data_IF_797965738252
#
_entry.id   IF_797965738252
#
_cell.length_a   1.000
_cell.length_b   1.000
_cell.length_c   1.000
_cell.angle_alpha   90.00
_cell.angle_beta   90.00
_cell.angle_gamma   90.00
#
_symmetry.space_group_name_H-M   'P 1'
#
loop_
_entity.id
_entity.type
_entity.pdbx_description
1 polymer ?
#
# COMPACT_ATOMS: atom_id res chain seq x y z
N UNK A 1 -15.79 -45.62 39.55
CA UNK A 1 -14.99 -45.46 40.51
C UNK A 1 -13.71 -45.98 40.23
N UNK A 2 -12.87 -45.09 39.76
CA UNK A 2 -11.22 -45.27 39.12
C UNK A 2 -10.75 -44.30 39.14
N UNK A 3 -10.23 -43.02 40.15
CA UNK A 3 -9.39 -42.20 39.17
C UNK A 3 -7.68 -42.37 38.94
N UNK A 4 -7.80 -41.97 37.80
CA UNK A 4 -6.45 -41.96 36.90
C UNK A 4 -6.16 -40.70 37.23
N UNK A 5 -4.46 -40.73 38.46
CA UNK A 5 -3.39 -39.49 38.87
C UNK A 5 -2.99 -39.40 37.19
N UNK A 6 -2.99 -37.94 36.65
CA UNK A 6 -2.16 -37.70 36.04
C UNK A 6 -0.40 -37.03 36.49
N UNK A 7 1.04 -37.80 36.16
CA UNK A 7 1.82 -37.34 36.64
C UNK A 7 2.66 -36.16 36.13
N UNK A 8 2.71 -34.93 36.02
CA UNK A 8 2.91 -33.64 35.50
C UNK A 8 4.61 -33.86 36.01
N UNK A 9 5.48 -34.17 34.98
CA UNK A 9 7.40 -34.04 35.19
C UNK A 9 7.50 -32.87 33.94
N UNK A 10 7.73 -31.53 34.09
CA UNK A 10 8.84 -30.36 33.58
C UNK A 10 9.89 -30.63 33.88
N UNK A 11 10.19 -30.88 32.84
CA UNK A 11 12.09 -31.01 32.87
C UNK A 11 12.21 -29.39 32.28
N UNK A 12 12.83 -28.70 33.50
CA UNK A 12 13.77 -27.21 33.12
C UNK A 12 14.74 -27.73 32.28
N UNK A 13 14.65 -27.23 31.18
CA UNK A 13 16.29 -27.05 30.51
C UNK A 13 17.02 -25.57 30.46
N UNK A 14 17.78 -25.71 31.35
CA UNK A 14 18.66 -24.57 31.49
C UNK A 14 19.38 -24.10 30.34
N UNK A 15 19.60 -23.80 29.58
CA UNK A 15 20.76 -23.66 28.60
C UNK A 15 21.27 -21.86 28.84
N UNK A 16 22.45 -21.54 29.32
CA UNK A 16 23.04 -20.37 29.77
C UNK A 16 23.91 -19.88 27.80
N UNK A 17 23.23 -19.32 27.32
CA UNK A 17 23.77 -18.88 26.13
C UNK A 17 24.77 -17.92 26.44
N UNK A 18 25.98 -17.91 26.29
CA UNK A 18 27.13 -16.94 26.63
C UNK A 18 27.11 -15.91 25.04
N UNK A 19 27.03 -15.46 25.03
CA UNK A 19 26.77 -13.66 24.22
C UNK A 19 28.13 -13.74 23.94
N UNK A 20 29.06 -13.90 22.60
CA UNK A 20 29.81 -13.09 21.61
C UNK A 20 29.78 -11.80 21.82
N UNK A 21 31.16 -11.27 22.08
CA UNK A 21 31.18 -10.02 21.31
C UNK A 21 30.57 -9.68 20.02
N UNK A 22 30.20 -8.54 19.92
CA UNK A 22 29.92 -8.22 18.57
C UNK A 22 30.73 -7.28 17.92
N UNK A 23 31.74 -7.67 17.51
CA UNK A 23 32.59 -6.59 16.81
C UNK A 23 31.98 -5.55 15.91
N UNK A 24 31.96 -4.46 15.87
CA UNK A 24 31.48 -3.65 15.09
C UNK A 24 32.24 -3.23 13.70
N UNK A 25 31.43 -3.56 12.87
CA UNK A 25 32.42 -3.59 11.33
C UNK A 25 31.31 -2.44 11.13
N UNK A 26 32.12 -1.30 11.12
CA UNK A 26 31.77 -0.28 9.80
C UNK A 26 31.87 -0.62 8.79
N UNK A 27 30.38 -0.42 8.52
CA UNK A 27 30.02 -0.99 6.85
C UNK A 27 29.63 0.60 6.09
N UNK A 28 30.96 0.55 5.53
CA UNK A 28 31.23 1.46 4.50
C UNK A 28 29.91 1.41 3.80
N UNK A 29 28.71 2.38 3.39
CA UNK A 29 27.63 2.57 2.75
C UNK A 29 28.30 2.79 1.15
N UNK A 30 28.11 1.52 0.69
CA UNK A 30 28.15 1.64 -0.67
C UNK A 30 26.87 2.44 -1.21
N UNK A 31 27.29 3.59 -1.89
CA UNK A 31 26.23 4.45 -2.39
C UNK A 31 25.81 3.75 -3.67
N UNK A 32 24.75 2.74 -3.45
CA UNK A 32 24.24 2.08 -4.76
C UNK A 32 23.88 4.04 -5.63
N UNK A 33 24.50 3.81 -6.67
CA UNK A 33 24.07 4.78 -7.48
C UNK A 33 23.29 4.28 -8.39
N UNK A 34 21.95 4.58 -9.00
CA UNK A 34 20.81 4.28 -9.87
C UNK A 34 21.91 4.09 -11.02
N UNK A 35 22.24 2.67 -11.65
CA UNK A 35 23.06 2.23 -12.87
C UNK A 35 22.21 2.37 -14.47
N UNK A 36 22.95 2.99 -14.87
CA UNK A 36 22.29 3.06 -16.30
C UNK A 36 22.63 1.21 -17.15
N UNK A 37 21.35 0.86 -18.04
CA UNK A 37 21.13 -0.35 -17.75
C UNK A 37 20.13 -0.70 -19.13
N UNK A 38 19.82 -1.97 -19.87
CA UNK A 38 18.83 -2.12 -20.72
C UNK A 38 18.21 -3.20 -20.07
N UNK A 39 16.72 -3.31 -19.91
CA UNK A 39 16.22 -4.94 -19.90
C UNK A 39 15.38 -5.10 -21.04
N UNK A 40 15.62 -6.47 -21.42
CA UNK A 40 14.86 -6.60 -22.53
C UNK A 40 14.48 -7.89 -22.66
N UNK A 41 12.88 -7.81 -23.14
CA UNK A 41 11.77 -9.19 -22.86
C UNK A 41 10.64 -8.38 -23.66
N UNK A 42 9.33 -9.30 -22.93
CA UNK A 42 8.25 -8.73 -23.38
C UNK A 42 7.50 -7.55 -22.11
N UNK A 43 7.19 -6.54 -22.92
CA UNK A 43 7.34 -5.02 -22.38
C UNK A 43 5.31 -4.93 -22.10
N UNK A 44 4.81 -4.30 -20.85
CA UNK A 44 3.51 -4.60 -21.14
C UNK A 44 3.25 -3.21 -20.15
N UNK A 45 2.89 -1.71 -20.35
CA UNK A 45 2.64 -1.16 -19.24
C UNK A 45 1.37 0.04 -20.05
N UNK A 46 1.00 0.75 -18.59
CA UNK A 46 -0.46 1.65 -19.35
C UNK A 46 0.19 2.90 -19.79
N UNK A 47 -0.33 3.29 -20.81
CA UNK A 47 -0.19 4.90 -20.74
C UNK A 47 -1.35 5.64 -20.38
N UNK A 48 -2.54 5.30 -20.28
CA UNK A 48 -3.62 5.85 -19.43
C UNK A 48 -4.55 4.57 -18.82
N UNK A 49 -5.92 4.63 -18.28
CA UNK A 49 -6.37 3.81 -17.82
C UNK A 49 -7.20 3.15 -18.63
N UNK A 50 -7.24 3.75 -20.43
CA UNK A 50 -8.10 2.91 -21.17
C UNK A 50 -6.66 2.32 -22.44
N UNK A 51 -5.69 2.56 -22.23
CA UNK A 51 -4.58 2.12 -23.19
C UNK A 51 -3.64 1.04 -22.54
N UNK A 52 -3.00 0.38 -22.76
CA UNK A 52 -1.71 -0.83 -22.65
C UNK A 52 -1.19 -1.03 -24.05
N UNK A 53 0.02 -0.50 -23.40
CA UNK A 53 1.29 -0.60 -24.33
C UNK A 53 1.84 -2.54 -24.27
N UNK A 54 2.24 -2.95 -25.36
CA UNK A 54 2.81 -4.10 -25.61
C UNK A 54 3.34 -3.88 -25.84
N UNK A 55 5.09 -4.43 -25.91
CA UNK A 55 6.20 -4.58 -26.90
C UNK A 55 6.63 -5.71 -26.52
N UNK A 56 6.65 -7.02 -27.96
CA UNK A 56 7.28 -8.08 -28.02
C UNK A 56 8.95 -7.81 -28.40
N UNK A 57 9.47 -8.65 -26.91
CA UNK A 57 10.98 -8.65 -27.17
C UNK A 57 11.68 -7.31 -27.22
N UNK A 58 10.89 -6.31 -26.75
CA UNK A 58 11.76 -4.85 -26.65
C UNK A 58 12.64 -4.67 -25.77
N UNK A 59 13.17 -3.28 -25.58
CA UNK A 59 13.84 -2.42 -24.46
C UNK A 59 13.68 -1.58 -23.83
N UNK A 60 13.72 -1.67 -22.41
CA UNK A 60 13.65 -0.89 -21.64
C UNK A 60 14.88 -0.31 -21.28
N UNK A 61 14.90 0.88 -21.38
CA UNK A 61 16.33 1.62 -20.88
C UNK A 61 15.96 2.73 -19.58
N UNK A 62 17.21 2.17 -18.97
CA UNK A 62 16.97 2.95 -17.46
C UNK A 62 18.06 4.18 -17.67
N UNK A 63 18.39 4.91 -17.58
CA UNK A 63 19.32 6.17 -17.21
C UNK A 63 19.18 6.85 -15.92
N UNK A 64 19.93 7.06 -15.03
CA UNK A 64 20.10 7.21 -13.24
C UNK A 64 18.74 6.90 -13.06
N UNK A 65 18.43 5.66 -12.91
CA UNK A 65 16.95 5.12 -11.78
C UNK A 65 16.06 5.71 -13.17
N UNK A 66 15.76 6.25 -13.65
CA UNK A 66 14.51 6.99 -15.17
C UNK A 66 14.75 6.65 -15.97
N UNK A 67 13.09 5.92 -16.62
CA UNK A 67 12.82 5.71 -17.51
C UNK A 67 13.47 6.34 -18.63
N UNK A 68 14.25 6.05 -19.85
CA UNK A 68 14.53 6.69 -20.61
C UNK A 68 13.72 6.61 -21.90
N UNK A 69 12.91 5.49 -21.30
CA UNK A 69 11.97 4.98 -22.47
C UNK A 69 11.84 3.44 -23.41
N UNK A 70 10.45 2.99 -23.56
CA UNK A 70 10.80 1.79 -24.28
C UNK A 70 10.62 1.81 -25.94
N UNK A 71 11.76 0.69 -26.36
CA UNK A 71 12.04 0.68 -27.79
C UNK A 71 12.31 -1.05 -28.39
N UNK A 72 11.24 -0.85 -29.75
CA UNK A 72 11.39 -1.92 -29.97
C UNK A 72 12.86 -2.71 -30.84
N UNK A 73 13.69 -1.52 -31.02
CA UNK A 73 15.42 -1.85 -31.13
C UNK A 73 15.81 -0.53 -30.52
N UNK A 74 17.02 -1.35 -29.75
CA UNK A 74 17.79 -0.20 -29.32
C UNK A 74 18.46 1.10 -29.80
N UNK A 75 18.38 2.03 -29.43
CA UNK A 75 18.97 3.02 -30.19
C UNK A 75 20.79 3.24 -29.79
N UNK A 76 21.06 3.48 -30.73
CA UNK A 76 22.48 3.36 -30.72
C UNK A 76 23.53 4.17 -29.72
N UNK A 77 22.86 5.32 -29.18
CA UNK A 77 23.09 5.39 -28.04
C UNK A 77 22.99 5.23 -26.50
N UNK A 78 22.69 4.19 -26.43
CA UNK A 78 22.50 3.06 -25.57
C UNK A 78 22.68 2.03 -25.60
N UNK A 79 23.87 1.85 -26.90
CA UNK A 79 24.71 0.38 -27.76
C UNK A 79 25.46 -0.04 -25.96
N UNK A 80 25.79 0.83 -25.42
CA UNK A 80 27.19 0.75 -24.31
C UNK A 80 26.77 0.06 -23.04
N UNK A 81 25.39 0.17 -22.94
CA UNK A 81 24.91 -0.09 -21.45
C UNK A 81 24.45 -1.56 -21.35
N UNK A 82 24.76 -1.75 -20.07
CA UNK A 82 24.96 -3.22 -19.91
C UNK A 82 23.40 -3.61 -19.98
N UNK A 83 23.18 -4.82 -20.88
CA UNK A 83 22.19 -5.25 -21.20
C UNK A 83 21.70 -6.63 -20.21
N UNK A 84 20.65 -6.78 -20.08
CA UNK A 84 20.18 -8.20 -18.84
C UNK A 84 19.10 -8.40 -20.17
N UNK A 85 19.15 -9.61 -21.08
CA UNK A 85 17.87 -10.74 -22.20
C UNK A 85 17.55 -11.13 -20.64
N UNK A 86 15.91 -10.88 -20.57
CA UNK A 86 15.22 -12.21 -20.17
C UNK A 86 13.96 -12.90 -20.97
N UNK A 87 14.58 -12.91 -22.23
CA UNK A 87 14.22 -13.81 -23.00
C UNK A 87 12.43 -13.80 -23.28
N UNK A 88 11.36 -14.52 -23.14
CA UNK A 88 10.60 -14.51 -22.83
C UNK A 88 9.60 -13.55 -21.85
N UNK A 89 10.32 -13.25 -21.14
CA UNK A 89 9.74 -12.70 -19.73
C UNK A 89 8.59 -11.77 -20.02
N UNK A 90 7.78 -11.42 -19.47
CA UNK A 90 6.89 -10.32 -19.27
C UNK A 90 7.78 -9.10 -18.14
N UNK A 91 7.28 -7.94 -19.03
CA UNK A 91 8.28 -6.72 -18.13
C UNK A 91 7.14 -5.43 -18.05
N UNK A 92 6.98 -5.86 -16.36
CA UNK A 92 5.38 -4.95 -16.26
C UNK A 92 6.61 -3.73 -15.33
N UNK A 93 5.39 -2.60 -14.95
CA UNK A 93 6.07 -1.42 -14.05
C UNK A 93 5.56 -2.21 -12.51
N UNK A 94 6.45 -1.67 -11.48
CA UNK A 94 5.94 -2.02 -10.33
C UNK A 94 5.26 -1.98 -9.76
N UNK A 95 4.12 -2.55 -8.95
CA UNK A 95 3.03 -2.44 -8.52
C UNK A 95 3.10 -1.74 -7.21
N UNK A 96 2.04 -0.31 -6.88
CA UNK A 96 1.45 0.17 -5.80
C UNK A 96 0.51 0.15 -5.18
N UNK A 97 0.67 0.06 -4.06
CA UNK A 97 -0.22 -0.59 -2.68
C UNK A 97 -0.61 0.95 -2.32
N UNK A 98 -1.53 1.66 -2.45
CA UNK A 98 -2.19 2.94 -1.76
C UNK A 98 -2.37 2.97 -0.33
N UNK A 99 -2.71 1.60 0.11
CA UNK A 99 -3.23 1.41 1.64
C UNK A 99 -3.01 -0.19 2.19
N UNK A 100 -2.53 0.15 3.01
CA UNK A 100 -2.28 -1.18 4.26
C UNK A 100 -1.45 -0.66 5.37
N UNK A 101 -1.91 -2.23 6.49
CA UNK A 101 -1.62 -1.58 8.13
C UNK A 101 -0.58 -2.76 8.32
N UNK A 102 0.75 -2.15 8.35
CA UNK A 102 1.97 -2.92 8.39
C UNK A 102 1.41 -3.75 10.23
N UNK A 103 0.86 -3.14 11.02
CA UNK A 103 0.69 -4.06 12.55
C UNK A 103 -0.17 -5.03 12.09
N UNK A 104 -0.71 -5.03 11.69
CA UNK A 104 -2.20 -5.91 11.26
C UNK A 104 -1.75 -6.97 10.53
N UNK A 105 -1.18 -7.20 9.82
CA UNK A 105 -0.09 -8.64 8.89
C UNK A 105 0.20 -9.76 10.03
N UNK A 106 0.14 -9.67 10.68
CA UNK A 106 0.28 -11.31 11.43
C UNK A 106 -0.71 -11.74 12.23
N UNK A 107 -1.88 -11.19 11.74
CA UNK A 107 -3.00 -11.91 11.53
C UNK A 107 -3.88 -11.74 10.06
N UNK A 108 -3.31 -12.02 9.37
CA UNK A 108 -4.57 -11.78 7.74
C UNK A 108 -4.58 -13.01 7.76
N UNK A 109 -5.98 -12.85 7.46
CA UNK A 109 -6.74 -14.31 6.90
C UNK A 109 -7.31 -14.92 8.17
N UNK A 110 -7.20 -14.28 8.95
CA UNK A 110 -8.43 -14.85 10.67
C UNK A 110 -9.42 -13.38 10.90
N UNK A 111 -10.45 -13.89 11.49
CA UNK A 111 -11.66 -13.04 11.42
C UNK A 111 -12.41 -12.46 10.38
N UNK A 112 -12.34 -12.99 9.13
CA UNK A 112 -12.88 -12.57 7.69
C UNK A 112 -14.34 -12.67 7.98
N UNK A 113 -15.37 -13.58 8.59
CA UNK A 113 -16.71 -13.92 8.78
C UNK A 113 -17.26 -12.58 9.98
N UNK A 114 -16.41 -11.54 10.10
CA UNK A 114 -17.43 -10.19 11.15
C UNK A 114 -17.38 -9.16 10.55
N UNK A 115 -18.04 -8.39 10.80
CA UNK A 115 -17.70 -7.16 10.39
C UNK A 115 -17.17 -5.81 10.84
N UNK A 116 -16.65 -4.85 10.31
CA UNK A 116 -16.17 -3.74 10.60
C UNK A 116 -15.44 -3.66 11.57
N UNK A 117 -16.78 -3.04 12.66
CA UNK A 117 -16.55 -2.30 13.88
C UNK A 117 -16.62 -3.75 14.97
N UNK A 118 -17.08 -5.07 14.57
CA UNK A 118 -16.70 -6.29 15.58
C UNK A 118 -15.24 -6.89 15.51
N UNK A 119 -14.52 -6.80 13.98
CA UNK A 119 -13.74 -6.95 13.65
C UNK A 119 -12.48 -6.17 14.08
N UNK A 120 -12.48 -4.93 14.16
CA UNK A 120 -11.89 -3.86 14.83
C UNK A 120 -11.67 -4.19 16.20
N UNK A 121 -12.63 -4.77 17.21
CA UNK A 121 -12.63 -4.57 18.46
C UNK A 121 -12.02 -6.23 18.79
N UNK A 122 -12.20 -7.09 17.72
CA UNK A 122 -12.30 -8.26 18.28
C UNK A 122 -10.65 -9.35 18.00
N UNK A 123 -10.02 -8.47 17.00
CA UNK A 123 -8.91 -8.64 16.12
C UNK A 123 -8.07 -7.53 15.82
N UNK A 124 -8.36 -6.56 15.20
CA UNK A 124 -7.36 -5.32 15.60
C UNK A 124 -6.74 -4.56 16.25
N UNK A 125 -7.70 -4.27 17.32
CA UNK A 125 -7.08 -2.81 18.21
C UNK A 125 -6.37 -3.89 19.37
N UNK A 126 -6.80 -5.46 19.94
CA UNK A 126 -5.84 -6.31 20.20
C UNK A 126 -4.56 -6.67 19.73
N UNK A 127 -4.50 -7.17 18.71
CA UNK A 127 -3.11 -7.43 18.10
C UNK A 127 -2.09 -5.85 17.77
N UNK A 128 -2.85 -4.47 17.67
CA UNK A 128 -2.03 -3.37 17.40
C UNK A 128 -1.53 -2.74 18.76
N UNK A 129 -1.95 -3.60 19.63
CA UNK A 129 -1.09 -3.04 21.20
C UNK A 129 -0.59 -3.26 21.67
N UNK A 130 0.27 -4.93 20.49
CA UNK A 130 1.30 -5.66 21.24
C UNK A 130 2.55 -4.91 20.96
N UNK A 131 2.34 -3.93 19.51
CA UNK A 131 3.58 -3.33 19.29
C UNK A 131 4.30 -2.36 20.09
N UNK A 132 3.52 -1.92 21.26
CA UNK A 132 3.93 -1.32 23.04
C UNK A 132 5.76 -2.58 23.00
N UNK A 133 5.22 -3.59 22.69
CA UNK A 133 6.48 -4.57 23.05
C UNK A 133 7.49 -4.59 21.87
N UNK A 134 8.44 -3.93 22.46
CA UNK A 134 9.32 -3.41 20.99
C UNK A 134 9.98 -5.31 20.35
N UNK A 135 10.36 -6.04 21.17
CA UNK A 135 10.66 -7.33 20.80
C UNK A 135 9.27 -7.97 19.72
N UNK A 136 8.17 -8.14 20.55
CA UNK A 136 7.03 -8.27 19.50
C UNK A 136 7.22 -7.34 17.77
N UNK A 137 6.86 -6.09 17.87
CA UNK A 137 6.98 -5.27 17.08
C UNK A 137 8.30 -5.85 16.41
N UNK A 138 9.67 -6.23 16.43
CA UNK A 138 10.57 -6.32 15.77
C UNK A 138 10.26 -7.99 14.91
N UNK A 139 9.73 -8.84 15.72
CA UNK A 139 9.52 -10.01 15.18
C UNK A 139 8.46 -10.08 13.98
N UNK A 140 7.26 -9.17 14.07
CA UNK A 140 6.28 -9.01 12.83
C UNK A 140 6.79 -7.80 12.14
N UNK A 141 7.04 -7.07 12.04
CA UNK A 141 7.67 -5.86 11.29
C UNK A 141 8.83 -6.84 10.48
N UNK A 142 9.69 -7.44 10.94
CA UNK A 142 10.82 -8.30 10.35
C UNK A 142 9.99 -9.32 8.64
N UNK A 143 9.25 -9.83 9.63
CA UNK A 143 8.04 -10.63 8.74
C UNK A 143 7.46 -10.18 7.56
N UNK A 144 6.71 -8.52 7.88
CA UNK A 144 6.38 -8.05 6.72
C UNK A 144 7.35 -7.52 5.82
N UNK A 145 8.24 -6.62 6.30
CA UNK A 145 9.22 -6.08 5.72
C UNK A 145 9.99 -7.13 4.79
N UNK A 146 10.21 -8.74 4.98
CA UNK A 146 10.21 -9.53 4.23
C UNK A 146 9.59 -9.92 3.38
N UNK A 147 8.27 -10.10 3.50
CA UNK A 147 7.21 -10.21 2.94
C UNK A 147 6.96 -9.26 1.55
N UNK A 148 7.08 -7.88 1.94
CA UNK A 148 6.82 -6.95 1.03
C UNK A 148 8.15 -6.46 0.28
N UNK A 149 9.35 -7.12 0.41
CA UNK A 149 10.49 -7.29 -0.16
C UNK A 149 10.26 -8.00 -1.49
N UNK A 150 9.45 -9.26 -0.87
CA UNK A 150 9.20 -10.22 -2.35
C UNK A 150 7.99 -10.62 -2.86
N UNK A 151 7.03 -9.48 -2.32
CA UNK A 151 5.86 -8.98 -3.11
C UNK A 151 6.54 -8.43 -4.61
N UNK A 152 5.27 -8.04 -5.43
CA UNK A 152 5.06 -7.41 -6.72
C UNK A 152 4.88 -5.73 -6.24
N UNK A 153 4.74 -5.42 -4.87
CA UNK A 153 4.63 -4.09 -4.65
C UNK A 153 5.78 -3.55 -4.73
N UNK A 154 6.67 -2.28 -5.35
CA UNK A 154 7.34 -1.63 -5.25
C UNK A 154 7.09 0.10 -4.10
N UNK A 155 6.27 0.48 -4.51
CA UNK A 155 5.61 1.66 -3.71
C UNK A 155 4.37 1.14 -2.78
N UNK A 156 4.44 1.94 -1.62
CA UNK A 156 3.19 1.72 -0.66
C UNK A 156 3.11 2.61 0.24
N UNK A 157 1.85 3.02 0.59
CA UNK A 157 1.47 3.82 1.81
C UNK A 157 1.00 3.29 2.99
N UNK A 158 1.87 2.85 4.13
CA UNK A 158 1.68 2.23 4.78
C UNK A 158 1.46 2.95 6.51
N UNK A 159 0.30 2.37 7.70
CA UNK A 159 -0.51 2.63 8.27
C UNK A 159 0.60 1.94 9.53
N UNK A 160 1.58 2.80 10.46
CA UNK A 160 1.83 1.88 11.59
C UNK A 160 1.38 1.43 12.97
N UNK A 161 1.76 2.33 14.10
CA UNK A 161 0.94 2.22 15.31
C UNK A 161 0.88 3.65 15.79
N UNK A 162 0.17 3.43 17.04
CA UNK A 162 0.47 4.70 17.72
C UNK A 162 1.78 5.05 18.66
N UNK A 163 2.48 4.25 18.49
CA UNK A 163 4.09 3.61 19.47
C UNK A 163 4.54 3.84 18.43
N UNK A 164 5.54 5.46 18.78
CA UNK A 164 6.78 6.08 18.04
C UNK A 164 7.59 5.17 17.85
N UNK A 165 8.36 4.56 18.71
CA UNK A 165 9.43 3.69 18.50
C UNK A 165 9.11 2.33 17.64
N UNK A 166 7.92 1.80 17.87
CA UNK A 166 7.93 1.08 16.85
C UNK A 166 7.51 1.18 15.51
N UNK A 167 7.32 2.10 15.14
CA UNK A 167 6.91 2.99 13.86
C UNK A 167 7.98 3.57 13.21
N UNK A 168 9.54 3.79 14.11
CA UNK A 168 10.78 4.23 13.74
C UNK A 168 11.21 3.11 13.07
N UNK A 169 11.20 1.96 13.92
CA UNK A 169 11.34 0.59 13.93
C UNK A 169 10.85 0.03 12.45
N UNK A 170 9.74 -0.21 11.89
CA UNK A 170 9.21 -0.26 10.63
C UNK A 170 10.01 0.43 9.94
N UNK A 171 10.06 1.74 9.74
CA UNK A 171 10.49 2.31 9.12
C UNK A 171 11.72 2.24 8.33
N UNK A 172 13.10 1.90 9.44
CA UNK A 172 14.21 1.16 9.54
C UNK A 172 13.80 -0.10 8.50
N UNK A 173 13.41 -0.86 9.14
CA UNK A 173 13.11 -2.33 8.01
C UNK A 173 12.59 -2.09 6.62
N UNK A 174 11.77 -1.37 6.58
CA UNK A 174 10.99 -0.94 5.32
C UNK A 174 12.26 -0.16 4.08
N UNK A 175 13.33 0.81 5.01
CA UNK A 175 14.38 1.24 4.18
C UNK A 175 15.47 0.48 3.86
N UNK A 176 15.58 -0.61 4.33
CA UNK A 176 16.24 -2.03 4.01
C UNK A 176 15.70 -3.00 2.76
N UNK A 177 14.50 -2.77 2.91
CA UNK A 177 13.98 -3.26 1.48
C UNK A 177 14.50 -3.08 0.21
N UNK A 178 14.82 -1.58 0.24
CA UNK A 178 15.06 -0.58 -0.71
C UNK A 178 13.34 -0.27 -1.66
N UNK A 179 12.24 -0.49 -1.33
CA UNK A 179 11.18 -0.01 -1.59
C UNK A 179 10.74 1.29 -1.22
N UNK A 180 10.29 2.06 -2.14
CA UNK A 180 9.84 3.07 -1.59
C UNK A 180 8.43 3.58 -1.17
N UNK A 181 8.62 4.15 -0.05
CA UNK A 181 7.24 3.56 1.17
C UNK A 181 6.78 5.04 1.75
N UNK A 182 5.60 5.44 1.87
CA UNK A 182 5.11 6.29 2.88
C UNK A 182 5.05 5.82 4.12
N UNK A 183 4.99 6.17 5.32
CA UNK A 183 4.97 5.12 7.06
C UNK A 183 4.34 6.31 7.58
N UNK A 184 3.45 5.96 8.15
CA UNK A 184 2.77 6.99 8.70
C UNK A 184 2.34 6.37 10.47
N UNK A 185 2.59 7.52 11.53
CA UNK A 185 2.61 7.18 12.88
C UNK A 185 0.99 7.87 13.32
N UNK A 186 0.21 6.28 13.56
CA UNK A 186 -1.43 6.71 13.42
C UNK A 186 -1.97 7.79 14.63
N UNK A 187 -2.22 8.54 14.94
CA UNK A 187 -3.02 8.94 15.62
C UNK A 187 -3.80 8.98 16.00
N UNK A 188 -4.98 8.30 17.39
CA UNK A 188 -6.07 8.57 17.60
C UNK A 188 -6.35 8.87 19.51
N UNK A 189 -6.91 9.80 19.72
CA UNK A 189 -6.89 10.52 20.99
C UNK A 189 -8.62 10.24 21.82
N UNK A 190 -9.47 9.72 20.87
CA UNK A 190 -10.99 9.14 21.35
C UNK A 190 -11.59 7.76 20.79
N UNK A 191 -12.39 7.16 21.54
CA UNK A 191 -13.28 6.13 20.94
C UNK A 191 -12.53 4.85 20.24
N UNK A 192 -11.63 4.80 20.91
CA UNK A 192 -10.81 3.84 21.09
C UNK A 192 -10.03 2.92 22.19
N UNK A 193 -9.84 2.05 22.36
CA UNK A 193 -9.87 0.89 23.53
C UNK A 193 -8.58 1.57 24.81
N UNK A 194 -8.70 1.40 25.60
CA UNK A 194 -7.80 2.36 26.85
C UNK A 194 -6.05 1.87 26.04
N UNK A 195 -5.60 0.83 26.02
CA UNK A 195 -4.54 0.41 25.72
C UNK A 195 -4.16 0.79 24.47
N UNK A 196 -4.82 1.81 23.93
CA UNK A 196 -4.81 2.44 22.32
C UNK A 196 -5.00 3.69 22.18
N UNK A 197 -5.48 4.44 23.19
CA UNK A 197 -5.68 5.65 23.03
C UNK A 197 -4.55 6.94 23.72
N UNK A 198 -4.59 7.42 22.88
CA UNK A 198 -3.55 8.84 23.43
C UNK A 198 -4.19 10.30 24.02
N UNK A 199 -3.79 10.95 25.31
CA UNK A 199 -4.01 12.16 25.02
C UNK A 199 -3.53 12.95 24.27
N UNK A 200 -4.67 13.81 23.89
CA UNK A 200 -3.98 14.29 22.68
C UNK A 200 -2.90 15.09 22.46
N UNK A 201 -2.51 15.88 23.75
CA UNK A 201 -1.04 16.49 23.67
C UNK A 201 0.22 15.39 23.77
N UNK A 202 -0.01 13.86 24.10
CA UNK A 202 0.98 13.07 24.01
C UNK A 202 1.25 12.14 22.52
N UNK A 203 -0.43 13.00 21.55
CA UNK A 203 0.22 11.65 20.36
C UNK A 203 0.79 13.12 19.44
N UNK A 204 0.42 14.33 20.07
CA UNK A 204 0.90 15.66 19.25
C UNK A 204 2.70 15.75 19.51
N UNK A 205 2.91 15.29 20.83
CA UNK A 205 4.05 15.34 21.34
C UNK A 205 5.13 14.03 20.38
N UNK A 206 4.60 13.03 20.58
CA UNK A 206 5.25 11.45 20.05
C UNK A 206 5.13 11.58 18.69
N UNK A 207 4.21 12.47 17.62
CA UNK A 207 4.49 12.98 16.39
C UNK A 207 5.63 13.62 15.85
N UNK A 208 5.72 14.98 16.89
CA UNK A 208 6.66 15.63 16.30
C UNK A 208 7.80 15.38 16.81
N UNK A 209 8.68 14.66 18.15
CA UNK A 209 9.38 13.43 18.28
C UNK A 209 9.65 12.50 17.06
N UNK A 210 8.57 11.80 16.79
CA UNK A 210 8.71 10.99 15.76
C UNK A 210 9.81 11.86 14.36
N UNK A 211 8.56 12.84 14.13
CA UNK A 211 9.36 13.56 12.87
C UNK A 211 10.66 14.02 13.15
N UNK A 212 11.02 14.47 14.38
CA UNK A 212 12.58 15.28 14.15
C UNK A 212 13.43 14.15 14.31
N UNK A 213 12.91 12.73 15.33
CA UNK A 213 13.98 11.65 15.04
C UNK A 213 14.02 10.97 13.41
N UNK A 214 13.46 10.99 12.83
CA UNK A 214 13.55 10.79 11.32
C UNK A 214 14.31 11.25 10.10
N UNK A 215 14.17 12.53 10.40
CA UNK A 215 14.72 13.95 10.05
C UNK A 215 15.97 13.70 9.14
N UNK A 216 15.63 13.25 7.56
CA UNK A 216 17.00 13.01 6.78
C UNK A 216 17.77 11.75 6.70
N UNK A 217 16.93 11.09 7.98
CA UNK A 217 17.81 9.33 7.86
C UNK A 217 17.97 8.24 6.78
N UNK A 218 16.62 8.60 6.47
CA UNK A 218 16.36 7.91 5.24
C UNK A 218 16.17 8.13 3.70
N UNK A 219 16.47 7.62 2.72
CA UNK A 219 16.13 7.61 1.26
C UNK A 219 14.87 7.27 0.57
N UNK A 220 14.18 6.47 1.21
CA UNK A 220 13.32 5.81 0.60
C UNK A 220 11.81 5.38 1.07
N UNK A 221 12.20 5.81 2.27
CA UNK A 221 10.77 6.15 2.91
C UNK A 221 10.57 7.00 3.83
N UNK A 222 9.71 7.45 3.48
CA UNK A 222 9.30 9.09 4.28
C UNK A 222 7.70 8.97 4.93
N UNK A 223 8.14 10.10 5.64
CA UNK A 223 6.88 10.16 7.01
C UNK A 223 5.71 10.76 6.19
N UNK A 224 3.71 10.04 6.13
CA UNK A 224 2.97 10.44 5.93
C UNK A 224 1.97 10.61 7.48
N UNK A 225 1.71 11.91 7.34
CA UNK A 225 0.31 12.53 8.56
C UNK A 225 -0.55 11.23 9.07
N UNK A 226 -1.28 10.60 9.58
CA UNK A 226 -2.09 9.78 9.59
C UNK A 226 -3.09 9.97 10.58
N UNK A 227 -4.23 10.84 10.87
CA UNK A 227 -5.01 10.49 11.25
C UNK A 227 -5.90 8.94 10.92
N UNK A 228 -6.11 8.25 12.65
CA UNK A 228 -6.93 7.06 11.90
C UNK A 228 -8.28 7.55 10.73
N UNK A 229 -8.65 7.91 11.42
CA UNK A 229 -10.07 8.14 10.89
C UNK A 229 -11.09 9.14 11.72
N UNK A 230 -11.96 10.43 10.89
CA UNK A 230 -12.80 11.09 12.05
C UNK A 230 -13.34 10.44 13.52
N UNK A 231 -14.06 9.18 13.50
CA UNK A 231 -14.75 9.12 14.49
C UNK A 231 -13.16 8.68 16.07
N UNK A 232 -11.82 8.74 15.70
CA UNK A 232 -10.87 8.27 16.62
C UNK A 232 -10.30 9.63 16.95
N UNK A 233 -10.26 10.74 16.45
CA UNK A 233 -9.40 11.85 16.31
C UNK A 233 -10.20 13.20 16.99
N UNK A 234 -10.61 13.50 18.10
CA UNK A 234 -10.65 15.16 18.45
C UNK A 234 -10.78 15.78 17.58
N UNK A 235 -11.65 16.96 17.44
CA UNK A 235 -11.46 18.65 16.99
C UNK A 235 -10.24 19.02 17.07
N UNK A 236 -9.55 19.38 18.26
CA UNK A 236 -8.41 19.66 19.22
C UNK A 236 -7.09 19.06 18.05
N UNK A 237 -7.25 17.74 18.33
CA UNK A 237 -6.05 16.81 17.43
C UNK A 237 -6.03 16.96 15.76
N UNK A 238 -7.26 17.03 15.50
CA UNK A 238 -7.18 17.32 13.55
C UNK A 238 -7.22 18.91 13.29
N UNK A 239 -7.14 19.82 14.40
CA UNK A 239 -7.10 21.07 14.19
C UNK A 239 -5.06 21.23 14.43
N UNK A 240 -4.68 20.49 15.44
CA UNK A 240 -2.90 20.18 15.84
C UNK A 240 -2.64 19.52 14.93
N UNK A 241 -3.08 18.78 13.96
CA UNK A 241 -2.54 17.87 13.22
C UNK A 241 -2.38 18.64 12.08
N UNK A 242 -3.05 19.46 11.26
CA UNK A 242 -2.99 20.50 10.51
C UNK A 242 -1.97 21.31 10.31
N UNK A 243 -1.71 21.98 12.03
CA UNK A 243 -0.54 22.52 11.76
C UNK A 243 0.74 21.85 11.98
N UNK A 244 0.86 20.40 11.92
CA UNK A 244 1.98 19.57 11.48
C UNK A 244 2.15 19.37 9.86
N UNK A 245 1.24 19.05 9.15
CA UNK A 245 0.86 19.04 8.35
C UNK A 245 1.70 20.50 7.43
N UNK A 246 1.47 21.60 7.79
CA UNK A 246 1.76 22.87 7.22
C UNK A 246 3.34 22.83 7.78
N UNK A 247 3.40 22.84 8.37
CA UNK A 247 4.60 22.88 9.40
C UNK A 247 5.97 21.63 8.16
N UNK A 248 5.62 20.46 8.16
CA UNK A 248 6.79 19.69 7.87
C UNK A 248 6.26 19.55 6.25
N UNK A 249 5.10 19.88 5.78
CA UNK A 249 4.81 19.92 4.11
C UNK A 249 4.17 18.75 3.98
N UNK A 250 3.61 17.42 4.86
CA UNK A 250 3.29 16.16 5.00
C UNK A 250 2.36 15.62 4.20
N UNK A 251 2.50 14.56 3.18
CA UNK A 251 1.26 14.28 2.66
C UNK A 251 0.16 13.69 4.05
N UNK A 252 -1.27 13.51 3.55
CA UNK A 252 -1.97 12.71 4.65
C UNK A 252 -2.47 11.28 4.22
N UNK A 253 -2.62 10.97 4.83
CA UNK A 253 -4.05 9.37 4.73
C UNK A 253 -4.80 9.07 5.73
N UNK A 254 -5.91 8.62 5.15
CA UNK A 254 -7.10 8.39 6.13
C UNK A 254 -8.12 7.25 5.73
N UNK A 255 -9.15 7.13 6.68
CA UNK A 255 -10.47 6.32 5.89
C UNK A 255 -11.48 7.10 5.52
N UNK A 256 -12.37 6.75 4.82
CA UNK A 256 -12.90 7.68 4.35
C UNK A 256 -14.47 6.66 3.57
N UNK A 257 -15.75 7.05 4.12
CA UNK A 257 -16.83 6.86 3.39
C UNK A 257 -17.00 5.03 3.41
N UNK A 258 -16.30 4.18 4.58
CA UNK A 258 -15.96 2.96 4.10
C UNK A 258 -17.08 2.10 4.36
N UNK A 259 -17.97 2.43 5.98
CA UNK A 259 -19.12 1.36 6.74
C UNK A 259 -20.07 2.29 6.93
N UNK A 260 -21.49 1.68 6.58
CA UNK A 260 -22.54 2.68 7.06
C UNK A 260 -22.28 3.22 8.25
N UNK A 261 -22.40 1.96 9.14
CA UNK A 261 -21.57 2.65 10.57
C UNK A 261 -21.47 3.49 11.04
N UNK A 262 -19.88 3.56 10.52
CA UNK A 262 -18.66 4.38 10.29
C UNK A 262 -19.01 6.18 10.13
N UNK A 263 -20.22 6.03 8.89
CA UNK A 263 -20.64 7.20 8.56
C UNK A 263 -21.76 7.82 8.89
N UNK A 264 -22.75 7.09 9.76
CA UNK A 264 -23.26 7.69 10.66
C UNK A 264 -23.02 8.06 12.13
N UNK A 265 -21.80 7.44 12.87
CA UNK A 265 -21.20 7.64 13.90
C UNK A 265 -20.55 8.88 13.74
N UNK A 266 -19.65 9.17 12.07
CA UNK A 266 -19.14 10.65 11.68
C UNK A 266 -20.21 11.68 12.00
N UNK A 267 -21.45 11.73 11.18
CA UNK A 267 -22.36 12.93 11.44
C UNK A 267 -23.16 12.65 12.56
N UNK A 268 -23.02 11.89 13.66
CA UNK A 268 -23.07 12.25 15.49
C UNK A 268 -22.09 13.21 16.03
N UNK A 269 -20.51 12.46 15.45
CA UNK A 269 -19.72 13.70 15.89
C UNK A 269 -19.68 14.88 15.43
N UNK A 270 -19.60 15.08 14.01
CA UNK A 270 -19.38 16.59 13.56
C UNK A 270 -20.51 16.77 12.28
N UNK A 271 -21.94 17.03 13.44
CA UNK A 271 -23.50 17.16 13.17
C UNK A 271 -23.27 18.78 11.69
N UNK A 272 -22.25 19.04 11.79
CA UNK A 272 -22.29 20.34 10.82
C UNK A 272 -21.51 19.97 9.60
N UNK A 273 -21.37 19.18 9.28
CA UNK A 273 -21.09 18.75 8.35
C UNK A 273 -22.20 17.86 7.02
N UNK A 274 -21.50 18.22 6.39
CA UNK A 274 -22.65 17.83 4.81
C UNK A 274 -22.58 16.47 4.28
N UNK A 275 -21.26 15.86 4.61
CA UNK A 275 -20.65 14.45 4.35
C UNK A 275 -19.53 13.85 4.98
N UNK A 276 -19.22 12.92 5.20
CA UNK A 276 -18.39 12.26 5.83
C UNK A 276 -17.03 13.16 5.34
N UNK A 277 -16.45 13.35 4.22
CA UNK A 277 -15.39 14.24 4.12
C UNK A 277 -15.38 15.81 4.00
N UNK A 278 -16.13 15.99 4.18
CA UNK A 278 -16.36 17.74 4.37
C UNK A 278 -15.89 17.64 5.99
N UNK A 279 -15.84 16.88 6.81
CA UNK A 279 -15.10 16.42 8.15
C UNK A 279 -13.62 17.36 8.06
N UNK A 280 -12.65 16.20 6.90
CA UNK A 280 -11.36 16.82 6.57
C UNK A 280 -11.32 17.80 6.50
N UNK A 281 -12.15 18.13 5.13
CA UNK A 281 -12.09 19.52 4.40
C UNK A 281 -12.05 20.71 5.44
N UNK A 282 -13.03 20.68 6.03
CA UNK A 282 -12.84 21.70 7.49
C UNK A 282 -11.69 21.89 8.32
N UNK A 283 -11.13 20.70 7.90
CA UNK A 283 -9.74 20.64 9.17
C UNK A 283 -8.15 20.87 8.30
N UNK A 284 -8.84 21.12 6.87
CA UNK A 284 -7.42 21.29 5.50
C UNK A 284 -6.97 19.78 5.39
N UNK A 285 -7.35 18.70 5.49
CA UNK A 285 -6.78 17.95 5.16
C UNK A 285 -7.54 16.92 4.00
N UNK A 286 -8.05 17.38 3.28
CA UNK A 286 -9.12 16.79 2.41
C UNK A 286 -8.59 17.07 0.95
N UNK A 287 -7.18 16.75 0.67
CA UNK A 287 -6.95 17.66 -0.93
C UNK A 287 -6.27 18.93 -0.74
N UNK A 288 -7.09 19.63 -2.06
CA UNK A 288 -6.57 21.45 -2.11
C UNK A 288 -5.08 21.73 -2.10
N UNK A 289 -4.30 21.34 -2.36
CA UNK A 289 -3.10 21.34 -2.29
C UNK A 289 -2.02 20.71 -1.06
N UNK A 290 -3.21 19.84 -0.36
CA UNK A 290 -2.51 18.79 0.50
C UNK A 290 -2.40 17.82 0.06
N UNK A 291 -1.88 16.58 -0.62
CA UNK A 291 -1.39 15.22 -1.22
C UNK A 291 -2.12 14.30 -0.25
N UNK A 292 -3.16 14.38 -0.72
CA UNK A 292 -4.05 13.18 0.10
C UNK A 292 -4.66 12.14 0.17
N UNK A 293 -4.07 10.94 0.84
CA UNK A 293 -5.20 9.38 0.04
C UNK A 293 -5.96 9.21 1.31
N UNK A 294 -7.36 8.83 0.78
CA UNK A 294 -8.71 8.47 1.55
C UNK A 294 -8.85 7.00 1.08
N UNK A 295 -8.78 5.93 1.85
CA UNK A 295 -9.06 4.68 1.60
C UNK A 295 -10.86 4.07 1.61
N UNK A 296 -10.80 3.13 1.07
CA UNK A 296 -12.07 2.88 0.78
C UNK A 296 -13.28 3.34 -0.06
N UNK A 297 -13.84 4.81 0.17
CA UNK A 297 -14.39 5.78 -0.29
C UNK A 297 -15.91 4.86 -1.01
N UNK A 298 -16.07 3.96 -0.13
CA UNK A 298 -17.66 2.65 -0.39
C UNK A 298 -19.11 3.24 -0.73
N UNK A 299 -19.34 4.13 -0.02
CA UNK A 299 -20.78 4.93 0.34
C UNK A 299 -20.33 6.72 -0.07
N UNK A 300 -19.87 7.12 -0.84
CA UNK A 300 -19.81 8.58 -1.07
C UNK A 300 -20.81 9.23 -1.32
N UNK A 301 -21.18 9.89 -1.32
CA UNK A 301 -22.45 10.97 -1.90
C UNK A 301 -22.00 11.68 -2.82
N UNK A 302 -22.78 12.09 -3.54
CA UNK A 302 -22.73 12.68 -5.21
C UNK A 302 -21.83 14.48 -4.31
N UNK A 303 -21.79 14.37 -3.30
CA UNK A 303 -21.23 16.04 -3.33
C UNK A 303 -19.79 15.51 -2.57
N UNK A 304 -19.70 14.43 -2.09
CA UNK A 304 -18.54 14.17 -1.75
C UNK A 304 -17.54 13.37 -2.78
N UNK A 305 -18.32 12.80 -3.94
CA UNK A 305 -17.61 12.45 -4.97
C UNK A 305 -16.81 13.76 -5.57
N UNK A 306 -17.79 14.86 -5.95
CA UNK A 306 -17.07 16.04 -6.55
C UNK A 306 -16.40 16.79 -5.33
N UNK A 307 -16.39 16.60 -4.54
CA UNK A 307 -15.61 17.47 -3.68
C UNK A 307 -14.03 16.97 -3.83
N UNK A 308 -14.11 15.05 -3.44
CA UNK A 308 -12.67 14.79 -4.05
C UNK A 308 -11.93 15.08 -5.21
N UNK A 309 -12.88 15.14 -6.47
CA UNK A 309 -12.48 15.85 -7.53
C UNK A 309 -11.80 16.87 -7.50
N UNK A 310 -12.49 18.28 -6.96
CA UNK A 310 -12.24 19.57 -6.72
C UNK A 310 -10.77 19.67 -6.30
N UNK A 311 -10.63 18.66 -5.17
CA UNK A 311 -9.52 18.87 -3.99
C UNK A 311 -8.76 18.06 -4.43
N UNK A 312 -8.32 17.47 -5.51
CA UNK A 312 -7.72 16.01 -6.40
C UNK A 312 -7.52 15.28 -4.82
N UNK A 313 -8.23 15.02 -4.03
CA UNK A 313 -8.10 13.73 -3.50
C UNK A 313 -7.60 12.64 -4.52
N UNK A 314 -6.90 11.74 -3.49
CA UNK A 314 -6.64 9.82 -4.19
C UNK A 314 -7.62 8.82 -3.64
N UNK A 315 -7.82 8.08 -4.25
CA UNK A 315 -9.06 7.29 -3.88
C UNK A 315 -8.06 5.65 -3.54
N UNK A 316 -7.59 5.33 -2.41
CA UNK A 316 -6.98 3.91 -1.94
C UNK A 316 -8.48 2.68 -2.22
N UNK A 317 -8.71 2.31 -3.09
CA UNK A 317 -9.80 1.61 -3.65
C UNK A 317 -9.46 -0.45 -2.77
N UNK A 318 -9.81 -1.13 -1.76
CA UNK A 318 -9.62 -2.02 -1.00
C UNK A 318 -10.59 -2.83 -1.26
N UNK A 319 -10.91 -3.65 -2.37
CA UNK A 319 -11.93 -4.33 -2.78
C UNK A 319 -11.81 -5.63 -2.27
N UNK A 320 -10.87 -6.11 -2.09
CA UNK A 320 -10.81 -7.67 -0.80
C UNK A 320 -11.33 -7.07 0.91
N UNK A 321 -11.14 -6.16 0.94
CA UNK A 321 -11.32 -5.56 2.58
C UNK A 321 -12.78 -4.86 2.61
N UNK A 322 -13.07 -4.45 1.46
CA UNK A 322 -14.25 -3.69 1.21
C UNK A 322 -15.85 -5.12 1.34
N UNK A 323 -14.97 -6.46 0.92
CA UNK A 323 -16.00 -7.23 0.82
C UNK A 323 -15.89 -8.10 1.89
N UNK A 324 -14.84 -8.65 2.41
CA UNK A 324 -14.41 -9.55 3.66
C UNK A 324 -15.41 -8.79 4.75
N UNK A 325 -14.80 -7.36 4.98
CA UNK A 325 -15.59 -6.77 6.50
C UNK A 325 -16.61 -6.71 6.09
N UNK A 326 -17.96 -6.84 4.96
CA UNK A 326 -18.84 -6.47 4.66
C UNK A 326 -19.72 -4.65 4.29
N UNK A 327 -18.17 -4.10 4.24
CA UNK A 327 -18.28 -2.70 3.56
C UNK A 327 -19.45 -2.34 2.31
N UNK A 328 -18.95 -3.42 1.58
CA UNK A 328 -19.59 -2.43 0.30
C UNK A 328 -19.11 -2.74 -0.98
N UNK A 329 -19.22 -2.15 -1.95
CA UNK A 329 -18.69 -1.90 -3.61
C UNK A 329 -19.08 -0.87 -3.90
N UNK A 330 -17.51 -0.16 -3.65
CA UNK A 330 -17.11 1.09 -4.05
C UNK A 330 -17.59 1.38 -5.31
N UNK A 331 -17.72 2.43 -5.73
CA UNK A 331 -17.93 3.01 -7.23
C UNK A 331 -17.16 3.76 -8.33
N UNK A 332 -16.41 2.45 -7.97
CA UNK A 332 -14.76 2.84 -9.03
C UNK A 332 -14.88 2.99 -10.37
N UNK A 333 -15.80 2.72 -11.36
CA UNK A 333 -16.16 2.77 -12.56
C UNK A 333 -16.54 4.40 -12.34
N UNK A 334 -17.41 5.01 -11.57
CA UNK A 334 -17.63 6.37 -11.28
C UNK A 334 -16.63 7.22 -11.10
N UNK A 335 -15.26 6.83 -10.20
CA UNK A 335 -14.32 7.91 -9.68
C UNK A 335 -13.50 7.75 -11.27
N UNK A 336 -13.38 6.63 -12.32
CA UNK A 336 -12.65 6.61 -13.41
C UNK A 336 -13.36 7.64 -14.54
N UNK A 337 -14.16 7.45 -14.92
CA UNK A 337 -15.32 8.23 -15.43
C UNK A 337 -15.01 9.68 -15.28
N UNK A 338 -15.07 10.18 -14.08
CA UNK A 338 -14.87 11.61 -13.47
C UNK A 338 -13.34 12.00 -13.22
N UNK A 339 -12.54 11.10 -13.59
CA UNK A 339 -10.95 11.42 -13.56
C UNK A 339 -10.63 11.98 -12.23
N UNK A 340 -11.56 10.96 -11.03
CA UNK A 340 -10.39 11.18 -9.90
C UNK A 340 -9.37 10.30 -9.89
N UNK A 341 -8.86 10.73 -8.81
CA UNK A 341 -7.12 10.05 -9.11
C UNK A 341 -7.39 8.77 -7.84
N UNK A 342 -7.28 7.37 -8.55
CA UNK A 342 -7.46 6.58 -8.00
C UNK A 342 -6.75 5.12 -8.25
N UNK A 343 -6.13 4.69 -7.15
CA UNK A 343 -5.94 3.49 -7.10
C UNK A 343 -5.92 2.15 -6.30
N UNK A 344 -5.07 0.83 -6.28
CA UNK A 344 -5.62 0.13 -5.47
C UNK A 344 -5.08 0.39 -4.17
N UNK A 345 -5.51 -0.38 -2.88
CA UNK A 345 -5.04 -0.74 -1.93
C UNK A 345 -5.34 -2.14 -1.47
N UNK A 346 -4.13 -3.17 -0.72
CA UNK A 346 -4.48 -3.96 -0.04
C UNK A 346 -5.65 -4.61 1.01
N UNK A 347 -5.08 -3.54 1.89
CA UNK A 347 -5.60 -3.10 3.09
C UNK A 347 -5.33 -4.87 4.29
N UNK A 348 -4.21 -4.90 3.78
CA UNK A 348 -4.08 -5.80 4.85
C UNK A 348 -3.84 -5.27 6.52
N UNK A 349 -4.78 -5.91 7.43
CA UNK A 349 -5.42 -7.56 6.99
C UNK A 349 -6.93 -7.27 6.96
N UNK A 350 -7.39 -6.54 6.15
CA UNK A 350 -9.18 -6.54 5.90
C UNK A 350 -9.11 -6.97 4.78
N UNK A 351 -8.03 -6.77 3.81
CA UNK A 351 -6.93 -8.03 2.98
C UNK A 351 -6.66 -8.69 3.41
N UNK A 352 -7.00 -10.16 2.76
CA UNK A 352 -6.16 -11.42 3.10
C UNK A 352 -4.55 -11.72 2.90
N UNK A 353 -4.46 -10.49 2.14
CA UNK A 353 -2.96 -10.45 1.84
C UNK A 353 -1.91 -9.24 0.91
N UNK A 354 -0.90 -8.98 0.98
CA UNK A 354 -0.07 -8.16 0.24
C UNK A 354 -0.25 -8.16 -1.41
N UNK A 355 -0.59 -8.79 -1.93
CA UNK A 355 -1.07 -9.20 -3.30
C UNK A 355 -1.76 -7.80 -4.04
N UNK A 356 -0.98 -6.82 -5.05
CA UNK A 356 -1.63 -6.23 -5.80
C UNK A 356 -2.56 -6.43 -7.28
N UNK A 357 -1.81 -7.78 -7.44
CA UNK A 357 -2.26 -8.74 -8.49
C UNK A 357 -3.61 -9.27 -7.86
N UNK A 358 -4.09 -9.66 -6.77
CA UNK A 358 -4.89 -10.35 -6.25
C UNK A 358 -6.29 -8.96 -6.32
N UNK A 359 -5.35 -7.48 -5.52
CA UNK A 359 -6.42 -6.43 -5.87
C UNK A 359 -7.05 -6.15 -6.98
N UNK A 360 -5.89 -6.39 -8.16
CA UNK A 360 -6.67 -6.53 -8.93
C UNK A 360 -7.88 -6.71 -9.61
N UNK A 361 -7.93 -8.53 -9.64
CA UNK A 361 -8.93 -9.28 -9.42
C UNK A 361 -9.95 -9.40 -9.09
N UNK A 362 -9.62 -8.58 -7.68
CA UNK A 362 -10.65 -8.77 -6.31
C UNK A 362 -11.75 -7.36 -7.43
N UNK A 363 -11.35 -6.37 -7.45
CA UNK A 363 -11.29 -4.89 -8.15
C UNK A 363 -12.49 -5.54 -9.55
N UNK A 364 -11.93 -6.18 -10.26
CA UNK A 364 -12.19 -6.40 -11.78
C UNK A 364 -14.04 -7.47 -11.13
N UNK A 365 -13.76 -8.19 -10.05
CA UNK A 365 -14.69 -8.95 -9.52
C UNK A 365 -16.06 -8.15 -9.29
N UNK A 366 -15.75 -7.62 -7.90
CA UNK A 366 -16.34 -6.34 -7.39
C UNK A 366 -17.48 -5.63 -8.20
N UNK A 367 -16.94 -4.89 -9.50
CA UNK A 367 -17.03 -4.09 -10.54
C UNK A 367 -18.28 -4.81 -10.98
N UNK A 368 -17.93 -6.01 -11.43
CA UNK A 368 -19.12 -6.94 -11.91
C UNK A 368 -20.22 -7.13 -10.96
N UNK A 369 -20.07 -7.25 -9.85
CA UNK A 369 -21.20 -7.54 -8.57
C UNK A 369 -22.18 -6.30 -8.48
N UNK A 370 -21.56 -4.77 -8.59
CA UNK A 370 -21.74 -3.55 -8.75
C UNK A 370 -22.35 -3.40 -9.85
N UNK A 371 -21.81 -3.58 -11.50
CA UNK A 371 -22.65 -3.49 -12.43
C UNK A 371 -24.30 -3.85 -12.08
N UNK A 372 -24.15 -5.56 -11.86
CA UNK A 372 -25.08 -6.46 -12.34
C UNK A 372 -26.43 -5.94 -11.54
N UNK A 373 -25.76 -5.71 -9.53
CA UNK A 373 -26.87 -5.48 -8.88
C UNK A 373 -27.12 -4.22 -8.26
N UNK A 374 -26.18 -3.24 -8.47
CA UNK A 374 -26.54 -2.19 -7.78
C UNK A 374 -26.86 -0.47 -9.47
N UNK A 375 -25.83 -0.63 -10.08
CA UNK A 375 -26.44 -0.01 -11.47
C UNK A 375 -25.59 -0.86 -12.82
N UNK A 376 -26.67 -1.01 -13.51
CA UNK A 376 -26.51 -1.56 -14.88
C UNK A 376 -25.93 -0.32 -16.15
N UNK A 377 -26.09 0.59 -15.80
CA UNK A 377 -25.60 1.54 -16.54
C UNK A 377 -24.38 2.01 -16.77
N UNK A 378 -23.68 1.59 -15.73
CA UNK A 378 -21.93 1.74 -15.46
C UNK A 378 -20.97 0.36 -16.00
N UNK A 379 -20.54 0.72 -17.37
CA UNK A 379 -19.84 -0.62 -17.36
C UNK A 379 -18.65 -1.45 -15.91
N UNK A 380 -18.62 -2.55 -15.91
CA UNK A 380 -17.30 -3.36 -14.94
C UNK A 380 -15.93 -2.98 -15.61
N UNK A 381 -14.90 -2.82 -14.41
CA UNK A 381 -13.54 -2.99 -14.72
C UNK A 381 -13.16 -3.50 -15.87
N UNK A 382 -12.04 -3.27 -16.76
CA UNK A 382 -11.49 -4.14 -17.33
C UNK A 382 -9.99 -4.53 -16.62
N UNK A 383 -9.53 -6.02 -17.28
CA UNK A 383 -8.24 -6.29 -16.82
C UNK A 383 -6.99 -4.82 -17.27
N UNK A 384 -7.12 -4.05 -17.65
CA UNK A 384 -6.39 -2.93 -18.30
C UNK A 384 -6.66 -2.10 -17.45
N UNK A 385 -7.75 -1.57 -17.23
CA UNK A 385 -8.20 -0.38 -16.33
C UNK A 385 -7.58 -0.74 -14.77
N UNK A 386 -7.88 -2.22 -14.34
CA UNK A 386 -7.39 -3.11 -13.08
C UNK A 386 -5.67 -2.94 -12.87
N UNK A 387 -5.26 -3.02 -14.16
CA UNK A 387 -3.74 -3.07 -14.17
C UNK A 387 -3.10 -1.43 -14.33
N UNK A 388 -4.29 -1.08 -14.76
CA UNK A 388 -3.42 0.88 -14.61
C UNK A 388 -3.79 1.56 -13.35
N UNK A 389 -4.63 1.10 -12.29
CA UNK A 389 -5.04 1.34 -10.93
C UNK A 389 -3.77 0.81 -10.04
N UNK A 390 -3.38 -0.13 -9.98
CA UNK A 390 -2.00 -1.26 -9.77
C UNK A 390 -0.75 -0.75 -9.75
N UNK A 391 -1.21 0.19 -11.07
CA UNK A 391 0.56 0.82 -11.57
C UNK A 391 0.75 2.35 -11.57
N UNK A 392 0.20 2.71 -12.64
CA UNK A 392 0.36 4.12 -13.12
C UNK A 392 -0.68 4.63 -12.21
N UNK A 393 -1.73 4.66 -12.00
CA UNK A 393 -2.86 5.01 -11.16
C UNK A 393 -2.71 5.23 -9.80
N UNK A 394 -2.38 4.04 -8.78
CA UNK A 394 -1.54 4.52 -7.81
C UNK A 394 -0.23 5.21 -7.75
N UNK A 395 0.32 4.57 -9.07
CA UNK A 395 2.21 5.20 -8.51
C UNK A 395 1.97 7.01 -8.94
N UNK A 396 0.59 7.69 -9.45
CA UNK A 396 0.37 8.96 -9.50
C UNK A 396 1.00 9.55 -8.23
N UNK A 397 0.40 8.85 -6.61
CA UNK A 397 0.27 9.41 -5.62
C UNK A 397 2.01 9.84 -5.12
N UNK A 398 3.12 8.66 -5.82
CA UNK A 398 4.41 8.99 -5.48
C UNK A 398 5.23 9.82 -6.90
N UNK A 399 4.52 10.30 -7.66
CA UNK A 399 5.04 11.36 -8.68
C UNK A 399 4.67 10.91 -9.79
N UNK A 400 5.68 10.93 -10.69
CA UNK A 400 6.06 9.90 -11.73
C UNK A 400 6.77 8.64 -11.61
N UNK A 401 5.42 7.44 -11.23
CA UNK A 401 5.76 6.69 -11.28
C UNK A 401 4.57 5.06 -11.73
N UNK A 402 4.71 4.02 -11.59
CA UNK A 402 3.94 2.93 -11.80
C UNK A 402 4.33 2.74 -13.90
N UNK A 403 4.95 3.68 -14.53
CA UNK A 403 4.98 3.10 -15.78
C UNK A 403 6.37 3.64 -16.31
N UNK A 404 6.54 2.88 -17.82
CA UNK A 404 7.78 3.16 -18.40
C UNK A 404 7.52 4.45 -19.51
N UNK A 405 7.14 5.18 -19.22
CA UNK A 405 6.93 6.50 -20.58
C UNK A 405 8.32 7.19 -19.86
N UNK A 406 8.55 7.83 -20.64
CA UNK A 406 10.21 8.70 -20.88
C UNK A 406 9.99 9.61 -19.34
N UNK A 407 11.18 10.29 -18.40
CA UNK A 407 10.85 10.70 -17.61
C UNK A 407 10.47 10.22 -15.96
N UNK A 408 9.65 8.91 -15.91
CA UNK A 408 9.11 8.25 -15.37
C UNK A 408 10.63 7.49 -13.99
N UNK A 409 10.24 7.49 -12.99
CA UNK A 409 11.59 6.71 -12.12
C UNK A 409 10.99 5.19 -12.47
N UNK A 410 11.70 4.60 -13.21
CA UNK A 410 11.65 3.07 -13.03
C UNK A 410 11.85 2.32 -11.93
N UNK A 411 10.67 1.34 -11.66
CA UNK A 411 10.22 0.10 -11.08
C UNK A 411 9.72 -0.48 -12.19
N UNK A 412 10.21 -1.44 -11.67
CA UNK A 412 10.14 -3.02 -12.87
C UNK A 412 10.54 -4.01 -12.42
N UNK A 413 9.08 -4.90 -13.00
CA UNK A 413 8.81 -6.63 -12.30
C UNK A 413 9.20 -7.07 -13.25
N UNK A 414 9.63 -8.40 -13.71
CA UNK A 414 10.22 -9.60 -14.14
C UNK A 414 9.02 -10.67 -14.16
N UNK A 415 8.32 -11.33 -14.87
CA UNK A 415 7.07 -11.88 -14.35
C UNK A 415 7.53 -13.13 -15.47
N UNK A 416 7.55 -14.31 -14.48
CA UNK A 416 8.17 -15.75 -14.90
C UNK A 416 6.30 -16.61 -15.14
N UNK A 417 6.16 -16.60 -16.18
CA UNK A 417 4.38 -17.07 -16.44
C UNK A 417 4.65 -18.79 -17.10
N UNK A 418 6.21 -19.42 -17.52
CA UNK A 418 6.44 -20.49 -17.48
C UNK A 418 5.76 -21.93 -16.69
N UNK A 419 5.36 -21.76 -15.44
CA UNK A 419 4.39 -22.38 -14.89
C UNK A 419 2.90 -22.75 -15.19
N UNK A 420 2.41 -21.50 -15.72
CA UNK A 420 1.20 -20.71 -16.06
C UNK A 420 0.68 -21.50 -17.65
N UNK A 421 1.09 -22.56 -17.96
CA UNK A 421 0.92 -23.33 -19.02
C UNK A 421 -0.33 -23.07 -20.21
N UNK A 422 -0.13 -22.93 -21.06
CA UNK A 422 -0.94 -23.08 -22.01
C UNK A 422 -1.22 -23.73 -22.96
N UNK A 423 -2.58 -24.60 -23.91
CA UNK A 423 -2.13 -25.43 -25.09
C UNK A 423 -1.74 -24.59 -26.12
N UNK A 424 -1.75 -23.23 -26.61
CA UNK A 424 -2.18 -22.51 -27.68
C UNK A 424 -1.21 -21.04 -26.98
N UNK A 425 -0.55 -20.36 -28.39
CA UNK A 425 -0.09 -18.92 -28.04
C UNK A 425 -0.80 -18.28 -27.47
N UNK A 426 -0.33 -17.32 -26.39
CA UNK A 426 -0.98 -16.07 -26.09
C UNK A 426 -0.10 -14.42 -26.07
N UNK A 427 -1.18 -13.71 -26.95
CA UNK A 427 -0.91 -12.47 -26.94
C UNK A 427 -0.33 -11.82 -25.37
N UNK A 428 0.78 -11.07 -25.55
CA UNK A 428 1.07 -10.39 -23.78
C UNK A 428 -0.07 -9.74 -23.05
N UNK A 429 -1.04 -8.96 -23.80
CA UNK A 429 -2.30 -8.89 -22.88
C UNK A 429 -3.04 -10.10 -22.47
N UNK A 430 -3.55 -11.17 -23.25
CA UNK A 430 -4.13 -12.50 -22.35
C UNK A 430 -3.31 -12.86 -21.38
N UNK A 431 -1.55 -12.75 -21.83
CA UNK A 431 -0.91 -13.36 -20.95
C UNK A 431 -0.37 -12.46 -19.30
N UNK A 432 -0.80 -11.22 -19.49
CA UNK A 432 -0.90 -10.02 -18.36
C UNK A 432 -2.45 -10.62 -17.38
N UNK A 433 -3.01 -10.56 -18.41
CA UNK A 433 -3.85 -10.77 -17.79
C UNK A 433 -4.70 -12.01 -17.40
N UNK A 434 -4.00 -13.68 -17.12
CA UNK A 434 -3.98 -14.70 -16.87
C UNK A 434 -3.05 -14.48 -15.81
N UNK A 435 -1.93 -13.60 -15.19
CA UNK A 435 -1.04 -13.36 -14.54
C UNK A 435 -1.33 -12.74 -13.52
N UNK A 436 -2.73 -11.94 -13.80
CA UNK A 436 -3.53 -10.95 -12.82
C UNK A 436 -4.21 -12.03 -11.55
N UNK A 437 -5.19 -13.33 -12.66
CA UNK A 437 -6.19 -13.93 -12.27
C UNK A 437 -5.05 -14.99 -11.08
N UNK A 438 -4.08 -15.76 -11.94
CA UNK A 438 -3.31 -17.16 -11.51
C UNK A 438 -2.33 -17.33 -11.06
N UNK A 439 -1.71 -16.20 -11.35
CA UNK A 439 -0.17 -15.66 -10.57
C UNK A 439 -0.40 -15.49 -9.08
N UNK A 440 0.98 -16.08 -8.19
CA UNK A 440 1.47 -15.33 -7.47
C UNK A 440 2.88 -15.05 -7.17
N UNK A 441 3.19 -14.57 -5.85
CA UNK A 441 4.94 -14.15 -5.83
C UNK A 441 5.90 -14.79 -6.32
N UNK A 442 6.11 -16.28 -6.22
CA UNK A 442 6.97 -17.32 -6.73
C UNK A 442 7.16 -17.08 -8.77
N UNK A 443 5.84 -16.04 -9.37
CA UNK A 443 6.39 -15.64 -10.68
C UNK A 443 6.72 -14.74 -10.84
N UNK A 444 7.97 -14.20 -9.51
CA UNK A 444 8.29 -12.24 -10.28
C UNK A 444 10.07 -13.25 -10.01
N UNK A 445 10.46 -13.49 -10.95
CA UNK A 445 11.91 -13.59 -11.57
C UNK A 445 12.88 -12.26 -10.83
N UNK A 446 12.82 -11.52 -10.99
CA UNK A 446 13.66 -10.03 -10.69
C UNK A 446 12.71 -8.69 -9.96
N UNK A 447 12.56 -7.99 -9.36
CA UNK A 447 12.39 -6.49 -9.04
C UNK A 447 13.43 -5.48 -9.10
N UNK A 448 12.82 -4.25 -9.50
CA UNK A 448 13.48 -3.20 -9.97
C UNK A 448 13.26 -1.99 -9.22
N UNK A 449 13.69 -0.99 -8.20
CA UNK A 449 13.01 0.04 -7.54
C UNK A 449 14.10 1.57 -7.74
N UNK A 450 12.96 2.21 -8.71
CA UNK A 450 14.24 3.37 -8.75
C UNK A 450 15.27 3.46 -9.67
N UNK A 451 15.43 2.34 -10.47
CA UNK A 451 16.79 2.17 -11.29
C UNK A 451 17.77 1.11 -10.61
N UNK A 452 17.26 0.48 -8.96
CA UNK A 452 18.19 0.13 -8.75
C UNK A 452 17.47 -1.43 -8.28
N UNK A 453 18.20 -2.64 -8.63
CA UNK A 453 17.76 -3.89 -8.34
C UNK A 453 17.41 -4.33 -7.28
N UNK A 454 16.35 -5.02 -6.70
CA UNK A 454 16.42 -5.53 -5.48
C UNK A 454 16.92 -6.86 -5.32
N UNK A 455 15.86 -8.07 -6.13
CA UNK A 455 16.50 -9.48 -6.12
C UNK A 455 16.63 -9.89 -7.64
#
# INVERSE_FOLDING_TARGET
MQKMQMDTRVRRCTGEYKGAPVNGVSRKKEEHMAENFVLKGNICYSQNSRALICVEQGYLVCTDGISAGVYKELPQMYAGFPLTDYGDRLIVPGLTDLHLHAPQYSFRGLGMDLELLEWLNTRTFPEESKYSDMEYAKRAYTIFAENMKHSATTRACIFATIHREATELLMDLMEETGLKTMVGKVNMDRNSPDILVEETEESLRETRQWLADIKGRYRNTVPILTPRFIPTCTDTLMEELKKLQMEYELPVQSHLSENKGEIDWVKELCPWSEFYGDAYDHFGMFGNGVKTIMAHCVWPPEKEIQRMKENGVYVAHCPQSNTNLSSGIAPVRTYLEQGIHTGLGTDVAGGAGESVFRAMADAIQVSKLRWRLVDETLKPLTAEEAFYLGTKGGGGFFGKAGSFEEGYELDALVLNDESLKHPQPLSLKERLERFIYISDERHIDAKYVAGSKIF
#
